data_IF_972685769255
#
_entry.id   IF_972685769255
#
_cell.length_a   1.000
_cell.length_b   1.000
_cell.length_c   1.000
_cell.angle_alpha   90.00
_cell.angle_beta   90.00
_cell.angle_gamma   90.00
#
_symmetry.space_group_name_H-M   'P 1'
#
loop_
_entity.id
_entity.type
_entity.pdbx_description
1 polymer ?
#
# COMPACT_ATOMS: atom_id res chain seq x y z
N UNK A 1 19.54 22.39 8.00
CA UNK A 1 18.49 21.94 6.89
C UNK A 1 18.40 21.05 6.61
N UNK A 2 17.61 20.98 5.99
CA UNK A 2 17.75 19.25 5.79
C UNK A 2 18.36 18.82 4.12
N UNK A 3 18.08 17.76 3.97
CA UNK A 3 19.77 17.48 3.15
C UNK A 3 19.24 17.95 2.42
N UNK A 4 19.91 18.10 1.74
CA UNK A 4 19.68 18.19 0.08
C UNK A 4 18.57 17.94 -0.45
N UNK A 5 17.85 18.39 -1.33
CA UNK A 5 17.26 17.46 -2.00
C UNK A 5 18.28 16.65 -3.39
N UNK A 6 19.68 16.79 -3.34
CA UNK A 6 20.68 15.69 -4.45
C UNK A 6 20.42 14.54 -3.01
N UNK A 7 21.04 14.98 -1.59
CA UNK A 7 21.26 13.46 -0.78
C UNK A 7 19.91 12.71 -0.64
N UNK A 8 18.53 13.34 -0.55
CA UNK A 8 17.78 12.56 -0.32
C UNK A 8 17.48 12.12 -2.01
N UNK A 9 17.45 12.17 -3.17
CA UNK A 9 17.34 11.55 -4.48
C UNK A 9 18.39 10.12 -4.42
N UNK A 10 19.70 10.67 -3.80
CA UNK A 10 20.39 9.68 -3.62
C UNK A 10 19.88 8.01 -3.21
N UNK A 11 19.47 8.59 -1.83
CA UNK A 11 18.94 7.87 -0.91
C UNK A 11 18.29 7.01 -0.78
N UNK A 12 16.57 7.89 -2.12
CA UNK A 12 15.46 7.22 -2.65
C UNK A 12 15.59 5.84 -3.70
N UNK A 13 16.73 6.65 -4.45
CA UNK A 13 17.58 5.61 -5.56
C UNK A 13 18.19 4.26 -4.65
N UNK A 14 18.59 4.72 -4.19
CA UNK A 14 19.57 3.18 -3.25
C UNK A 14 18.44 2.64 -2.64
N UNK A 15 17.18 2.69 -1.71
CA UNK A 15 16.71 2.21 -1.78
C UNK A 15 15.27 1.44 -3.00
N UNK A 16 15.54 2.31 -3.85
CA UNK A 16 14.84 1.69 -5.01
C UNK A 16 14.95 0.39 -5.10
N UNK A 17 16.52 0.55 -5.65
CA UNK A 17 17.42 -0.16 -6.71
C UNK A 17 17.46 -1.60 -5.45
N UNK A 18 17.76 -1.85 -4.43
CA UNK A 18 17.69 -2.94 -3.52
C UNK A 18 16.31 -3.49 -3.59
N UNK A 19 15.17 -2.51 -3.66
CA UNK A 19 13.78 -3.26 -3.51
C UNK A 19 13.66 -3.70 -4.81
N UNK A 20 14.05 -3.40 -6.03
CA UNK A 20 14.04 -3.85 -7.51
C UNK A 20 14.50 -5.31 -8.09
N UNK A 21 15.45 -5.28 -7.43
CA UNK A 21 16.55 -6.27 -7.69
C UNK A 21 16.07 -7.52 -6.91
N UNK A 22 15.11 -7.25 -6.28
CA UNK A 22 14.90 -8.18 -5.70
C UNK A 22 13.22 -8.62 -6.10
N UNK A 23 12.75 -8.06 -6.87
CA UNK A 23 11.49 -8.03 -7.73
C UNK A 23 11.86 -8.95 -9.01
N UNK A 24 10.78 -10.27 -9.43
CA UNK A 24 10.67 -10.21 -10.71
C UNK A 24 9.79 -9.35 -11.57
N UNK A 25 10.20 -9.08 -12.98
CA UNK A 25 9.41 -7.98 -13.61
C UNK A 25 8.15 -8.43 -13.52
N UNK A 26 7.37 -9.70 -13.00
CA UNK A 26 5.64 -9.85 -13.20
C UNK A 26 5.31 -9.65 -11.74
N UNK A 27 6.14 -9.21 -10.86
CA UNK A 27 5.86 -9.34 -9.15
C UNK A 27 4.76 -7.95 -9.02
N UNK A 28 3.97 -8.00 -8.37
CA UNK A 28 2.87 -6.93 -7.85
C UNK A 28 3.68 -6.63 -6.45
N UNK A 29 3.44 -5.35 -6.74
CA UNK A 29 4.41 -4.45 -5.23
C UNK A 29 3.02 -4.01 -4.55
N UNK A 30 2.61 -4.36 -3.13
CA UNK A 30 1.68 -3.95 -2.30
C UNK A 30 2.35 -2.95 -1.48
N UNK A 31 1.78 -1.61 -1.58
CA UNK A 31 2.54 -0.89 -0.26
C UNK A 31 1.38 -0.75 0.46
N UNK A 32 1.96 -0.93 1.68
CA UNK A 32 1.10 -1.41 3.13
C UNK A 32 2.08 -0.23 3.79
N UNK A 33 2.83 0.30 3.86
CA UNK A 33 3.78 1.71 4.36
C UNK A 33 2.91 2.49 4.55
N UNK A 34 3.19 3.69 5.72
CA UNK A 34 2.55 4.92 5.59
C UNK A 34 3.08 5.58 4.41
N UNK A 35 2.57 7.12 3.85
CA UNK A 35 2.98 7.88 2.67
C UNK A 35 4.14 8.02 3.28
N UNK A 36 4.62 8.31 4.50
CA UNK A 36 6.14 8.68 5.07
C UNK A 36 7.15 8.03 4.62
N UNK A 37 7.04 6.53 4.50
CA UNK A 37 7.79 5.31 4.27
C UNK A 37 7.98 4.69 3.25
N UNK A 38 6.84 5.44 2.28
CA UNK A 38 6.40 4.72 0.94
C UNK A 38 7.29 6.12 0.12
N UNK A 39 7.70 7.42 0.77
CA UNK A 39 8.12 8.22 0.00
C UNK A 39 9.71 8.23 -0.25
N UNK A 40 10.38 7.26 0.50
CA UNK A 40 11.36 7.13 0.31
C UNK A 40 11.73 6.22 -1.17
N UNK A 41 10.76 5.74 -1.60
CA UNK A 41 10.66 4.66 -2.82
C UNK A 41 10.63 6.07 -3.98
N UNK A 42 11.53 5.79 -4.98
CA UNK A 42 11.86 6.59 -6.39
C UNK A 42 10.78 5.95 -7.45
N UNK A 43 9.31 5.75 -7.07
CA UNK A 43 8.73 5.13 -8.30
C UNK A 43 9.25 5.15 -9.71
N UNK A 44 10.04 6.31 -10.53
CA UNK A 44 10.55 5.79 -11.77
C UNK A 44 11.28 5.17 -12.13
N UNK A 45 11.83 4.39 -10.79
CA UNK A 45 12.84 3.34 -11.26
C UNK A 45 11.87 1.91 -11.20
N UNK A 46 10.55 1.71 -10.89
CA UNK A 46 10.03 0.62 -10.49
C UNK A 46 8.93 0.56 -11.85
N UNK A 47 8.94 -0.66 -12.67
CA UNK A 47 8.13 -0.91 -13.21
C UNK A 47 7.32 -1.98 -13.10
N UNK A 48 6.81 -2.36 -11.89
CA UNK A 48 5.89 -2.93 -11.61
C UNK A 48 4.62 -2.55 -10.83
N UNK A 49 3.55 -3.08 -11.27
CA UNK A 49 2.57 -2.69 -10.58
C UNK A 49 2.68 -2.39 -9.21
N UNK A 50 2.35 -1.03 -8.40
CA UNK A 50 2.18 -0.51 -7.12
C UNK A 50 0.65 -0.86 -6.64
N UNK A 51 0.01 -1.06 -6.06
CA UNK A 51 -0.87 -1.18 -5.01
C UNK A 51 -1.10 -1.12 -3.89
N UNK A 52 -1.82 -0.20 -3.63
CA UNK A 52 -1.88 0.59 -2.59
C UNK A 52 -3.03 0.89 -1.54
N UNK A 53 -4.13 -0.13 -1.04
CA UNK A 53 -5.15 -0.69 -0.54
C UNK A 53 -5.34 0.50 0.60
N UNK A 54 -6.46 1.44 0.65
CA UNK A 54 -6.82 2.08 1.72
C UNK A 54 -7.59 1.69 2.66
N UNK A 55 -7.70 1.85 3.62
CA UNK A 55 -8.50 1.27 4.86
C UNK A 55 -9.78 2.92 5.16
N UNK A 56 -10.71 2.57 5.04
CA UNK A 56 -11.29 3.75 5.47
C UNK A 56 -12.80 3.15 6.16
N UNK A 57 -12.78 4.02 7.49
CA UNK A 57 -13.96 4.20 8.68
C UNK A 57 -14.82 4.55 8.54
N UNK A 58 -16.19 4.10 8.73
CA UNK A 58 -17.44 5.75 8.72
C UNK A 58 -17.28 5.95 10.64
N UNK A 59 -17.38 7.53 10.20
CA UNK A 59 -16.86 8.06 11.58
C UNK A 59 -18.49 9.33 11.19
N UNK A 60 -19.15 9.87 11.97
CA UNK A 60 -19.80 10.62 12.11
C UNK A 60 -20.35 10.67 10.27
N UNK A 61 -20.84 9.93 9.99
CA UNK A 61 -21.43 9.73 9.07
C UNK A 61 -20.59 9.89 7.68
N UNK A 62 -19.74 9.71 7.58
CA UNK A 62 -18.19 10.35 7.01
C UNK A 62 -17.72 8.66 6.61
N UNK A 63 -16.88 8.69 6.28
CA UNK A 63 -15.87 7.97 5.21
C UNK A 63 -14.60 8.61 5.82
N UNK A 64 -13.58 7.71 6.43
CA UNK A 64 -12.16 8.26 6.93
C UNK A 64 -11.84 7.41 6.68
N UNK A 65 -10.37 7.95 6.76
CA UNK A 65 -8.99 7.51 7.06
C UNK A 65 -8.82 7.65 8.53
N UNK A 66 -8.57 7.04 9.80
CA UNK A 66 -8.56 6.99 10.68
C UNK A 66 -7.26 6.20 10.75
N UNK A 67 -6.40 6.93 11.03
CA UNK A 67 -4.69 6.86 10.86
C UNK A 67 -4.28 5.27 12.15
N UNK A 68 -4.58 5.55 13.23
CA UNK A 68 -4.29 4.41 14.07
C UNK A 68 -5.12 2.62 13.74
N UNK A 69 -6.45 2.84 13.18
CA UNK A 69 -6.93 1.92 12.78
C UNK A 69 -6.67 1.59 11.47
N UNK A 70 -6.25 2.32 10.43
CA UNK A 70 -5.47 2.29 9.26
C UNK A 70 -4.17 1.20 9.03
N UNK A 71 -3.50 1.74 10.18
CA UNK A 71 -2.20 0.99 10.43
C UNK A 71 -2.63 -0.50 10.90
N UNK A 72 -3.73 -0.45 11.89
CA UNK A 72 -3.96 -1.59 12.03
C UNK A 72 -4.32 -2.81 11.28
N UNK A 73 -5.00 -2.03 10.53
CA UNK A 73 -5.78 -2.74 9.08
C UNK A 73 -4.46 -2.89 8.11
N UNK A 74 -3.58 -2.35 7.90
CA UNK A 74 -2.66 -2.67 7.54
C UNK A 74 -1.55 -3.48 7.79
N UNK A 75 -1.39 -4.55 8.54
CA UNK A 75 -0.50 -5.01 9.40
C UNK A 75 -1.35 -6.58 9.11
N UNK A 76 -2.97 -6.09 9.36
CA UNK A 76 -3.33 -7.46 9.17
C UNK A 76 -3.42 -7.98 7.73
N UNK A 77 -3.47 -7.03 6.76
CA UNK A 77 -3.34 -7.26 5.36
C UNK A 77 -2.03 -7.91 4.86
N UNK A 78 -1.23 -7.30 5.53
CA UNK A 78 -0.02 -8.14 5.42
C UNK A 78 0.04 -9.71 6.00
N UNK A 79 -0.30 -9.43 7.09
CA UNK A 79 -0.48 -11.43 7.49
C UNK A 79 -0.82 -11.73 6.30
N UNK A 80 -2.80 -11.08 6.14
CA UNK A 80 -3.31 -12.34 4.49
C UNK A 80 -2.80 -12.51 4.09
N UNK A 81 -1.77 -11.53 3.56
CA UNK A 81 -1.46 -11.74 1.99
C UNK A 81 -0.07 -12.55 2.20
N UNK A 82 0.61 -13.22 3.38
CA UNK A 82 1.66 -13.78 3.27
C UNK A 82 1.34 -15.15 3.96
N UNK A 83 0.44 -15.38 4.47
CA UNK A 83 -0.51 -16.35 5.25
C UNK A 83 -1.24 -16.94 3.96
N UNK A 84 -2.14 -16.52 2.87
CA UNK A 84 -2.17 -17.14 1.46
C UNK A 84 -1.74 -17.12 0.26
N UNK A 85 -0.33 -16.53 0.82
CA UNK A 85 0.18 -16.56 -0.44
C UNK A 85 -0.32 -15.68 -1.83
N UNK A 86 -0.62 -14.51 -1.60
CA UNK A 86 -1.38 -13.60 -2.05
C UNK A 86 -0.74 -13.29 -3.39
N UNK A 87 -1.03 -12.95 -4.71
CA UNK A 87 -0.31 -13.08 -5.88
C UNK A 87 -0.76 -12.17 -6.64
N UNK A 88 -2.01 -11.60 -6.53
CA UNK A 88 -2.40 -10.98 -7.45
C UNK A 88 -3.73 -9.81 -6.94
N UNK A 89 -4.11 -8.96 -7.64
CA UNK A 89 -5.03 -8.19 -7.10
C UNK A 89 -7.07 -8.40 -6.78
N UNK A 90 -7.32 -9.50 -7.49
CA UNK A 90 -8.45 -10.13 -7.04
C UNK A 90 -8.51 -10.72 -5.82
N UNK A 91 -7.25 -11.61 -5.66
CA UNK A 91 -7.31 -12.37 -4.05
C UNK A 91 -7.24 -11.23 -2.93
N UNK A 92 -6.15 -10.03 -3.24
CA UNK A 92 -6.23 -8.90 -2.18
C UNK A 92 -8.00 -8.23 -2.02
N UNK A 93 -8.95 -8.09 -3.04
CA UNK A 93 -10.00 -7.74 -2.65
C UNK A 93 -10.78 -8.83 -1.75
N UNK A 94 -10.48 -9.73 -1.26
CA UNK A 94 -10.98 -10.87 -0.36
C UNK A 94 -11.03 -10.65 0.64
N UNK A 95 -9.70 -9.40 0.96
CA UNK A 95 -9.78 -9.49 2.10
C UNK A 95 -10.78 -9.14 3.33
N UNK A 96 -10.93 -9.67 4.71
CA UNK A 96 -12.13 -8.95 5.15
C UNK A 96 -12.29 -9.72 6.82
N UNK A 97 -10.80 -8.59 7.32
CA UNK A 97 -10.63 -9.02 8.77
C UNK A 97 -11.31 -7.30 9.23
N UNK A 98 -11.44 -7.69 10.54
CA UNK A 98 -11.54 -6.94 11.53
C UNK A 98 -13.19 -6.04 10.98
N UNK A 99 -13.78 -6.72 10.23
CA UNK A 99 -14.68 -5.59 9.91
C UNK A 99 -14.78 -4.70 8.68
N UNK A 100 -13.29 -5.27 7.79
CA UNK A 100 -12.78 -4.44 6.61
C UNK A 100 -13.87 -5.15 5.87
N UNK A 101 -14.25 -4.46 4.45
CA UNK A 101 -14.39 -5.18 3.47
C UNK A 101 -14.28 -4.24 2.20
N UNK A 102 -13.66 -4.84 1.00
CA UNK A 102 -13.30 -4.09 -0.47
C UNK A 102 -14.90 -3.39 -0.49
N UNK A 103 -14.99 -2.44 -1.03
CA UNK A 103 -15.81 -1.69 -1.35
C UNK A 103 -15.57 -1.26 -3.10
N UNK A 104 -16.34 -1.67 -3.86
CA UNK A 104 -16.19 -1.50 -5.38
C UNK A 104 -16.54 0.13 -5.48
N UNK A 105 -17.74 0.46 -4.99
CA UNK A 105 -17.96 1.77 -5.33
C UNK A 105 -17.13 2.98 -4.22
N UNK A 106 -16.67 2.46 -3.74
CA UNK A 106 -15.50 3.93 -2.94
C UNK A 106 -13.92 3.82 -3.88
N UNK A 107 -14.04 2.50 -4.36
CA UNK A 107 -12.73 2.77 -5.75
C UNK A 107 -12.69 3.32 -6.44
N UNK A 108 -11.67 4.21 -6.43
CA UNK A 108 -12.08 5.24 -7.49
C UNK A 108 -10.81 4.78 -8.87
N UNK A 109 -10.03 4.27 -7.81
CA UNK A 109 -8.90 4.06 -8.58
C UNK A 109 -8.68 2.39 -8.78
N UNK A 110 -8.17 1.68 -9.29
CA UNK A 110 -8.56 0.20 -9.65
C UNK A 110 -7.24 0.19 -7.85
N UNK A 111 -5.71 0.72 -8.50
CA UNK A 111 -4.69 0.38 -7.70
C UNK A 111 -4.41 0.48 -6.12
N UNK A 112 -5.73 0.99 -5.85
CA UNK A 112 -6.12 2.16 -4.51
C UNK A 112 -7.13 1.28 -4.24
N UNK A 113 -7.12 0.11 -3.91
CA UNK A 113 -8.46 -0.75 -3.83
C UNK A 113 -8.96 0.17 -2.01
N UNK A 114 -10.35 -0.11 -1.78
CA UNK A 114 -10.78 0.82 -0.62
C UNK A 114 -11.31 -0.32 0.20
N UNK A 115 -10.93 -0.09 1.10
CA UNK A 115 -11.87 -1.33 2.23
C UNK A 115 -12.48 -0.64 3.14
N UNK A 116 -13.26 -0.73 3.52
CA UNK A 116 -14.67 -0.05 4.59
C UNK A 116 -14.85 -0.76 5.39
N UNK A 117 -15.10 0.23 7.03
CA UNK A 117 -15.62 -0.73 8.06
C UNK A 117 -16.93 0.06 8.14
#
# INVERSE_FOLDING_TARGET
PRXSSAASDVYKRQVTKSLVNXLNENDIIVNLASNEYFSVIDKSLISNTIITPQFKDFKNGKLKIISFYAKKARGLMTRFIIDNDIKNLSDIESFNSSGYMFSQNETTNPLEPVFVR
#
